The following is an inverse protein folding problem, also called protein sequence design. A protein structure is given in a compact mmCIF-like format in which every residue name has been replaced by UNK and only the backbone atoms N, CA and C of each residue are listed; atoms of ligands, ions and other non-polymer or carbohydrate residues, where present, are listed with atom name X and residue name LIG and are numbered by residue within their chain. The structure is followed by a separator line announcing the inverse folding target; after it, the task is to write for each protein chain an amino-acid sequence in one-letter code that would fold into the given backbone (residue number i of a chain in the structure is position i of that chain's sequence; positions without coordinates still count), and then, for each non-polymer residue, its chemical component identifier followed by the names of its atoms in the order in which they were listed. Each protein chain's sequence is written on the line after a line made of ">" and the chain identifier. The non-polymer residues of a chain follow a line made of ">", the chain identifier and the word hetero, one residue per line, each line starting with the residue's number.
data_IF_802236926851
#
_entry.id   IF_802236926851
#
_cell.length_a   1.000
_cell.length_b   1.000
_cell.length_c   1.000
_cell.angle_alpha   90.00
_cell.angle_beta   90.00
_cell.angle_gamma   90.00
#
_symmetry.space_group_name_H-M   'P 1'
#
loop_
_entity.id
_entity.type
_entity.pdbx_description
1 polymer ?
#
# COMPACT_ATOMS: atom_id res chain seq x y z
N UNK A 1 -63.27 -28.80 39.22
CA UNK A 1 -61.78 -28.61 39.13
C UNK A 1 -61.30 -28.38 38.03
N UNK A 2 -61.53 -27.66 37.36
CA UNK A 2 -61.07 -26.86 36.13
C UNK A 2 -59.52 -26.54 35.74
N UNK A 3 -59.17 -27.61 35.19
CA UNK A 3 -57.37 -27.25 35.04
C UNK A 3 -57.18 -26.35 34.11
N UNK A 4 -56.84 -25.18 34.39
CA UNK A 4 -56.26 -23.90 33.37
C UNK A 4 -54.93 -24.29 32.82
N UNK A 5 -54.70 -25.02 31.48
CA UNK A 5 -53.70 -24.89 30.96
C UNK A 5 -52.83 -23.17 30.12
N UNK A 6 -52.04 -22.49 30.72
CA UNK A 6 -51.20 -21.92 30.42
C UNK A 6 -50.57 -21.64 28.99
N UNK A 7 -50.94 -21.09 28.19
CA UNK A 7 -50.15 -20.81 26.86
C UNK A 7 -48.66 -20.72 27.16
N UNK A 8 -47.54 -21.31 26.50
CA UNK A 8 -46.21 -20.40 26.69
C UNK A 8 -46.05 -20.25 25.05
N UNK A 9 -46.31 -18.86 24.76
CA UNK A 9 -45.74 -18.56 23.48
C UNK A 9 -44.41 -18.49 23.71
N UNK A 10 -43.42 -19.51 23.12
CA UNK A 10 -42.03 -19.09 22.91
C UNK A 10 -41.52 -18.00 21.92
N UNK A 11 -41.47 -17.01 22.44
CA UNK A 11 -40.75 -16.24 21.47
C UNK A 11 -39.03 -16.48 21.10
N UNK A 12 -38.92 -17.18 19.99
CA UNK A 12 -37.46 -17.56 19.65
C UNK A 12 -36.88 -15.42 18.97
N UNK A 13 -36.39 -15.56 19.76
CA UNK A 13 -35.26 -13.97 19.59
C UNK A 13 -34.62 -14.72 18.48
N UNK A 14 -34.53 -14.94 17.02
CA UNK A 14 -33.71 -14.61 16.11
C UNK A 14 -32.96 -14.11 16.47
N UNK A 15 -31.84 -13.70 17.05
CA UNK A 15 -30.67 -12.69 17.07
C UNK A 15 -30.12 -12.96 15.45
N UNK A 16 -30.29 -12.04 14.65
CA UNK A 16 -29.63 -11.63 13.35
C UNK A 16 -28.27 -11.15 13.65
N UNK A 17 -26.70 -12.28 13.85
CA UNK A 17 -25.76 -11.37 13.81
C UNK A 17 -25.98 -11.32 12.25
N UNK A 18 -26.04 -9.64 12.14
CA UNK A 18 -25.36 -9.09 11.52
C UNK A 18 -24.33 -9.35 11.39
N UNK A 19 -23.43 -10.22 10.77
CA UNK A 19 -22.23 -9.79 10.53
C UNK A 19 -21.83 -8.55 9.41
N UNK A 20 -21.55 -7.39 9.73
CA UNK A 20 -21.08 -6.64 9.42
C UNK A 20 -19.93 -6.95 8.12
N UNK A 21 -20.38 -7.80 7.14
CA UNK A 21 -19.68 -7.52 5.51
C UNK A 21 -19.49 -6.00 5.30
N UNK A 22 -18.78 -4.90 6.14
CA UNK A 22 -18.92 -3.83 5.58
C UNK A 22 -17.18 -4.29 5.21
N UNK A 23 -17.84 -3.84 3.82
CA UNK A 23 -16.51 -3.49 2.92
C UNK A 23 -15.29 -2.88 3.09
N UNK A 24 -14.41 -3.52 3.55
CA UNK A 24 -13.15 -3.78 4.32
C UNK A 24 -12.71 -2.23 3.38
N UNK A 25 -12.79 -0.78 3.63
CA UNK A 25 -11.80 0.11 3.04
C UNK A 25 -11.04 0.47 3.50
N UNK A 26 -9.83 -0.60 3.89
CA UNK A 26 -8.87 -0.39 4.81
C UNK A 26 -7.56 -0.71 3.95
N UNK A 27 -6.51 0.10 4.76
CA UNK A 27 -4.87 -0.38 3.93
C UNK A 27 -4.75 -1.02 4.76
N UNK A 28 -5.57 -1.84 5.60
CA UNK A 28 -4.12 -2.51 6.67
C UNK A 28 -4.07 -4.01 5.68
N UNK A 29 -4.06 -4.55 5.04
CA UNK A 29 -3.87 -5.40 4.03
C UNK A 29 -2.01 -5.14 3.45
N UNK A 30 -2.21 -3.56 3.49
CA UNK A 30 -0.73 -3.14 3.27
C UNK A 30 -0.05 -2.63 4.20
N UNK A 31 -0.23 -3.17 5.85
CA UNK A 31 0.43 -2.81 6.82
C UNK A 31 2.07 -3.03 6.64
N UNK A 32 2.67 -4.70 6.51
CA UNK A 32 3.82 -5.04 6.04
C UNK A 32 4.73 -3.59 5.82
N UNK A 33 4.76 -2.73 4.84
CA UNK A 33 5.24 -1.93 4.18
C UNK A 33 5.34 -0.73 5.30
N UNK A 34 5.04 -0.67 5.99
CA UNK A 34 4.94 0.58 7.93
C UNK A 34 6.53 0.23 8.20
N UNK A 35 7.10 1.56 8.50
CA UNK A 35 8.46 1.55 9.14
C UNK A 35 9.30 2.29 7.86
N UNK A 36 10.94 2.30 8.38
CA UNK A 36 11.56 2.67 7.49
C UNK A 36 12.36 1.70 6.81
N UNK A 37 12.71 1.70 5.51
CA UNK A 37 13.19 0.46 4.38
C UNK A 37 14.49 1.64 3.89
N UNK A 38 15.86 1.21 3.55
CA UNK A 38 16.72 1.19 2.96
C UNK A 38 17.81 0.95 1.98
N UNK A 39 18.26 1.55 0.97
CA UNK A 39 18.77 0.95 0.13
C UNK A 39 20.06 2.01 -0.33
N UNK A 40 21.08 1.33 -0.52
CA UNK A 40 22.42 1.56 -0.42
C UNK A 40 22.63 1.94 -1.89
N UNK A 41 22.93 3.09 -2.30
CA UNK A 41 23.21 3.44 -3.99
C UNK A 41 24.79 3.92 -4.00
N UNK A 42 25.41 4.05 -5.06
CA UNK A 42 26.76 4.80 -5.59
C UNK A 42 26.61 6.19 -5.03
N UNK A 43 24.99 7.28 -4.70
CA UNK A 43 25.06 8.35 -4.66
C UNK A 43 25.10 9.13 -3.13
N UNK A 44 24.55 7.65 -2.52
CA UNK A 44 24.22 7.70 -0.90
C UNK A 44 23.26 7.07 -0.92
N UNK A 45 22.49 6.92 0.47
CA UNK A 45 21.94 5.89 1.14
C UNK A 45 20.59 6.64 0.48
N UNK A 46 19.57 5.55 -0.02
CA UNK A 46 18.05 5.88 -0.48
C UNK A 46 17.00 5.43 1.08
N UNK A 47 16.16 6.27 1.53
CA UNK A 47 15.22 5.99 2.83
C UNK A 47 14.06 6.03 2.60
N UNK A 48 13.00 5.02 2.54
CA UNK A 48 11.64 5.31 2.20
C UNK A 48 11.17 4.93 3.65
N UNK A 49 9.97 5.78 3.62
CA UNK A 49 9.51 5.50 5.02
C UNK A 49 7.92 5.40 5.08
N UNK A 50 7.23 4.74 5.43
CA UNK A 50 5.88 4.74 5.53
C UNK A 50 5.28 4.52 6.81
N UNK A 51 4.03 5.45 7.04
CA UNK A 51 3.24 5.67 8.22
C UNK A 51 1.92 5.46 7.21
N UNK A 52 0.94 4.99 8.69
CA UNK A 52 -0.38 5.23 8.34
C UNK A 52 -1.11 6.58 8.71
N UNK A 53 -2.01 7.17 7.84
CA UNK A 53 -2.20 8.28 8.10
C UNK A 53 -3.65 8.27 8.43
N UNK A 54 -4.48 7.38 7.72
CA UNK A 54 -5.66 6.98 8.64
C UNK A 54 -5.94 5.45 8.04
N UNK A 55 -7.43 5.20 8.32
CA UNK A 55 -8.00 3.92 8.12
C UNK A 55 -7.78 3.09 6.07
N UNK A 56 -7.75 4.39 5.70
CA UNK A 56 -7.72 4.37 4.33
C UNK A 56 -6.68 4.81 3.26
N UNK A 57 -5.74 5.31 4.09
CA UNK A 57 -4.53 5.81 3.70
C UNK A 57 -2.99 5.19 4.33
N UNK A 58 -2.77 5.37 3.97
CA UNK A 58 -0.65 5.02 4.22
C UNK A 58 0.08 5.72 3.31
N UNK A 59 0.74 6.78 4.18
CA UNK A 59 1.91 7.82 3.55
C UNK A 59 3.24 7.24 2.99
N UNK A 60 4.06 7.64 2.26
CA UNK A 60 4.73 7.00 2.06
C UNK A 60 5.79 8.43 1.65
N UNK A 61 7.29 8.80 2.16
CA UNK A 61 8.17 9.45 1.69
C UNK A 61 9.45 8.81 1.68
N UNK A 62 9.71 9.52 0.86
CA UNK A 62 11.28 8.85 -0.32
C UNK A 62 12.01 10.21 -0.08
N UNK A 63 13.71 10.13 0.54
CA UNK A 63 14.55 10.85 0.38
C UNK A 63 16.45 10.34 0.53
N UNK A 64 17.21 11.00 -0.53
CA UNK A 64 18.53 10.55 -0.61
C UNK A 64 19.51 11.26 0.84
N UNK A 65 20.01 10.44 1.05
CA UNK A 65 21.33 10.77 2.25
C UNK A 65 22.55 10.62 1.52
N UNK A 66 23.01 12.13 1.22
CA UNK A 66 24.87 12.13 0.69
C UNK A 66 25.60 11.71 1.62
N UNK A 67 26.65 11.09 0.72
CA UNK A 67 28.11 10.87 1.93
C UNK A 67 28.32 12.52 2.78
N UNK A 68 28.10 13.56 2.27
CA UNK A 68 28.57 14.53 3.14
C UNK A 68 27.10 15.27 4.53
N UNK A 69 26.09 14.49 4.56
CA UNK A 69 24.68 14.01 5.43
C UNK A 69 24.12 15.04 5.17
N UNK A 70 24.01 15.84 3.45
CA UNK A 70 23.00 15.97 3.20
C UNK A 70 21.79 15.31 2.75
N UNK A 71 20.35 15.50 3.45
CA UNK A 71 19.15 14.98 2.66
C UNK A 71 18.13 15.46 1.91
N UNK A 72 18.07 14.74 0.93
CA UNK A 72 17.04 14.96 0.09
C UNK A 72 15.83 14.59 -0.47
N UNK A 73 14.64 15.06 -0.57
CA UNK A 73 13.51 14.72 -0.73
C UNK A 73 13.45 14.45 -2.32
N UNK A 74 12.64 12.71 -2.93
CA UNK A 74 13.03 12.62 -3.49
C UNK A 74 11.57 12.45 -3.95
N UNK A 75 10.55 11.69 -2.79
CA UNK A 75 8.71 11.74 -3.52
C UNK A 75 8.34 11.37 -2.12
N UNK A 76 7.08 11.74 -2.48
CA UNK A 76 5.74 11.95 -1.44
C UNK A 76 5.04 10.67 -2.55
N UNK A 77 4.73 9.52 -1.15
CA UNK A 77 3.73 8.89 -1.91
C UNK A 77 2.34 8.35 -1.31
N UNK A 78 0.82 8.65 -1.84
CA UNK A 78 -0.05 7.66 -0.93
C UNK A 78 -0.77 6.65 -1.47
N UNK A 79 -0.35 5.42 -0.77
CA UNK A 79 -1.20 3.88 -1.04
C UNK A 79 -2.42 4.29 -0.29
N UNK A 80 -4.08 4.49 -1.67
CA UNK A 80 -4.87 5.21 -1.15
C UNK A 80 -6.02 4.77 -1.34
N UNK A 81 -7.23 3.76 -0.65
CA UNK A 81 -8.63 3.03 -0.81
C UNK A 81 -9.12 4.36 -1.46
N UNK A 82 -9.92 4.47 -2.44
CA UNK A 82 -10.15 5.50 -3.18
C UNK A 82 -11.46 4.79 -3.93
N UNK A 83 -12.77 5.15 -4.19
CA UNK A 83 -13.93 5.13 -4.66
C UNK A 83 -14.19 3.56 -5.23
N UNK A 84 -14.14 2.28 -3.95
CA UNK A 84 -14.04 1.24 -4.28
C UNK A 84 -12.50 0.58 -5.24
N UNK A 85 -11.66 1.36 -5.32
CA UNK A 85 -10.29 0.53 -5.80
C UNK A 85 -8.93 1.30 -4.80
N UNK A 86 -7.84 0.80 -4.82
CA UNK A 86 -6.61 0.83 -4.23
C UNK A 86 -6.00 1.63 -5.35
N UNK A 87 -5.49 2.39 -4.75
CA UNK A 87 -4.23 3.02 -5.64
C UNK A 87 -2.96 3.37 -5.16
N UNK A 88 -1.89 3.37 -6.00
CA UNK A 88 -0.39 4.00 -5.70
C UNK A 88 -0.24 5.54 -6.19
N UNK A 89 0.03 6.38 -5.64
CA UNK A 89 -0.10 7.76 -5.97
C UNK A 89 1.17 8.59 -5.28
N UNK A 90 2.38 8.23 -6.27
CA UNK A 90 3.69 8.97 -6.42
C UNK A 90 3.61 10.59 -6.84
N UNK A 91 3.89 11.44 -6.21
CA UNK A 91 4.24 12.66 -6.51
C UNK A 91 5.96 12.98 -6.15
N UNK A 92 6.32 12.50 -7.37
CA UNK A 92 8.77 13.13 -7.72
C UNK A 92 8.27 14.32 -7.36
N UNK A 93 10.17 14.49 -6.83
CA UNK A 93 10.04 16.18 -6.76
C UNK A 93 11.00 16.14 -8.31
N UNK A 94 10.58 17.63 -8.50
CA UNK A 94 10.94 18.52 -9.95
C UNK A 94 10.89 17.67 -11.04
N UNK A 95 9.65 16.39 -11.01
CA UNK A 95 9.23 16.02 -11.58
C UNK A 95 8.01 15.59 -12.45
N UNK A 96 7.40 15.88 -13.47
CA UNK A 96 5.64 16.39 -13.58
C UNK A 96 5.17 17.21 -13.19
N UNK A 97 6.11 18.35 -12.89
CA UNK A 97 5.22 20.01 -12.14
C UNK A 97 4.98 19.66 -10.93
N UNK A 98 5.46 18.29 -10.56
CA UNK A 98 5.16 17.79 -8.64
C UNK A 98 3.52 17.68 -8.87
N UNK A 99 3.18 16.93 -10.01
CA UNK A 99 1.75 16.61 -10.09
C UNK A 99 1.63 15.31 -9.83
N UNK A 100 0.40 14.85 -8.57
CA UNK A 100 0.27 13.13 -8.58
C UNK A 100 0.04 12.98 -9.83
N UNK A 101 0.86 11.49 -9.54
CA UNK A 101 0.39 10.07 -10.68
C UNK A 101 -0.40 9.02 -10.14
N UNK A 102 -1.77 8.83 -10.32
CA UNK A 102 -2.06 7.43 -10.32
C UNK A 102 -1.72 6.31 -11.02
N UNK A 103 -1.99 5.00 -10.28
CA UNK A 103 -1.56 3.79 -10.70
C UNK A 103 -2.78 2.68 -9.58
N UNK A 104 -3.31 2.55 -10.80
CA UNK A 104 -4.53 1.57 -9.83
C UNK A 104 -3.84 0.30 -9.36
N UNK A 105 -4.07 0.00 -8.25
CA UNK A 105 -3.76 -1.34 -7.62
C UNK A 105 -4.26 -2.71 -8.22
N UNK A 106 -4.19 -3.47 -8.78
CA UNK A 106 -4.56 -4.43 -10.03
C UNK A 106 -4.48 -5.65 -9.07
N UNK A 107 -3.70 -5.81 -8.33
CA UNK A 107 -3.62 -7.53 -7.79
C UNK A 107 -2.69 -6.74 -6.70
N UNK A 108 -2.97 -7.14 -5.39
CA UNK A 108 -2.48 -7.42 -4.19
C UNK A 108 -2.49 -8.60 -2.78
N UNK A 109 -1.92 -8.61 -2.29
CA UNK A 109 -1.93 -9.66 -1.09
C UNK A 109 -1.21 -9.26 0.22
N UNK A 110 -1.57 -10.31 1.64
CA UNK A 110 -0.38 -9.64 2.55
C UNK A 110 1.35 -9.52 2.60
N UNK A 111 1.61 -10.19 1.14
CA UNK A 111 3.15 -10.02 0.94
C UNK A 111 3.68 -9.64 -0.40
N UNK A 112 2.42 -8.86 -0.81
CA UNK A 112 2.56 -7.81 -2.21
C UNK A 112 1.73 -6.95 -2.92
N UNK A 113 2.05 -6.15 -3.87
CA UNK A 113 0.86 -5.60 -4.70
C UNK A 113 1.85 -5.52 -6.21
N UNK A 114 0.37 -4.91 -7.28
CA UNK A 114 0.93 -4.75 -8.51
C UNK A 114 -0.39 -3.29 -8.31
N UNK A 115 0.99 -2.28 -8.97
CA UNK A 115 0.07 -1.14 -9.18
C UNK A 115 0.07 -0.53 -11.08
N UNK A 116 -0.97 -0.07 -11.70
CA UNK A 116 -0.63 -0.15 -13.01
C UNK A 116 -1.71 0.94 -13.91
N UNK A 117 -0.92 1.54 -14.36
CA UNK A 117 -1.21 2.83 -15.36
C UNK A 117 -1.07 2.72 -17.02
N UNK A 118 -1.57 2.09 -17.64
CA UNK A 118 -1.03 1.70 -18.85
C UNK A 118 -1.10 3.14 -19.43
N UNK A 119 -1.10 4.09 -19.02
CA UNK A 119 -1.52 5.35 -19.98
C UNK A 119 -0.45 5.92 -20.13
N UNK A 120 0.12 6.01 -18.80
CA UNK A 120 1.58 6.67 -17.87
C UNK A 120 2.81 6.09 -19.52
N UNK A 121 3.80 7.23 -19.46
CA UNK A 121 4.55 6.87 -20.54
C UNK A 121 5.91 6.23 -19.79
N UNK A 122 6.62 6.20 -18.84
CA UNK A 122 7.21 5.15 -17.85
C UNK A 122 7.50 5.74 -16.28
N UNK A 123 7.40 4.65 -15.58
CA UNK A 123 6.82 3.67 -15.60
C UNK A 123 4.85 3.52 -15.73
N UNK A 124 5.06 2.42 -16.28
CA UNK A 124 3.21 1.72 -16.60
C UNK A 124 2.85 0.68 -15.49
N UNK A 125 3.97 0.49 -14.96
CA UNK A 125 3.41 -0.71 -13.67
C UNK A 125 4.80 -0.51 -12.68
N UNK A 126 4.34 -0.91 -11.28
CA UNK A 126 5.09 -0.36 -10.43
C UNK A 126 4.59 -1.94 -9.14
N UNK A 127 5.48 -2.72 -8.91
CA UNK A 127 5.40 -3.71 -8.29
C UNK A 127 6.23 -3.64 -6.43
N UNK A 128 5.26 -3.87 -5.85
CA UNK A 128 6.47 -4.41 -4.26
C UNK A 128 6.14 -5.96 -3.82
N UNK A 129 7.34 -6.19 -3.24
CA UNK A 129 6.64 -7.45 -3.02
C UNK A 129 7.94 -7.35 -1.62
N UNK A 130 7.17 -7.63 -0.59
CA UNK A 130 8.06 -8.74 0.94
C UNK A 130 8.64 -9.67 0.94
N UNK A 131 9.78 -9.76 0.65
CA UNK A 131 10.81 -11.19 0.52
C UNK A 131 10.62 -11.68 1.99
N UNK A 132 11.21 -10.73 2.76
CA UNK A 132 10.86 -11.29 4.21
C UNK A 132 10.79 -10.24 5.11
N UNK A 133 10.62 -10.42 6.44
CA UNK A 133 10.19 -9.36 7.63
C UNK A 133 11.32 -7.77 7.20
N UNK A 134 12.80 -8.75 6.77
CA UNK A 134 13.33 -7.51 6.55
C UNK A 134 14.00 -6.50 5.37
N UNK A 135 13.15 -7.58 4.35
CA UNK A 135 13.73 -6.77 3.15
C UNK A 135 12.23 -6.85 1.85
N UNK A 136 12.23 -5.72 1.52
CA UNK A 136 10.99 -5.63 0.17
C UNK A 136 11.64 -5.30 -0.91
N UNK A 137 11.36 -5.82 -2.31
CA UNK A 137 11.73 -5.62 -3.56
C UNK A 137 10.70 -4.69 -4.12
N UNK A 138 10.80 -3.37 -4.37
CA UNK A 138 10.15 -2.92 -5.65
C UNK A 138 10.80 -3.16 -7.12
N UNK A 139 9.89 -3.13 -7.78
CA UNK A 139 9.83 -2.85 -9.70
C UNK A 139 9.01 -2.24 -9.93
N UNK A 140 9.84 -1.40 -11.18
CA UNK A 140 9.14 -0.15 -12.15
C UNK A 140 9.43 -0.99 -13.58
N UNK A 141 8.73 -0.81 -14.54
CA UNK A 141 8.76 -0.89 -15.71
C UNK A 141 7.68 -1.03 -16.73
N UNK A 142 7.57 -1.11 -18.22
CA UNK A 142 7.18 -0.64 -18.86
C UNK A 142 5.73 -1.47 -19.19
N UNK A 143 5.32 -2.43 -18.44
CA UNK A 143 3.45 -3.40 -18.57
C UNK A 143 3.43 -4.25 -19.13
N UNK A 144 5.04 -4.74 -20.11
CA UNK A 144 4.73 -5.77 -20.85
C UNK A 144 4.70 -6.88 -19.83
N UNK A 145 4.34 -7.95 -20.67
CA UNK A 145 4.55 -9.25 -20.12
C UNK A 145 6.16 -9.32 -20.45
N UNK A 146 6.72 -9.40 -20.57
CA UNK A 146 8.06 -9.32 -21.05
C UNK A 146 8.91 -7.98 -21.15
N UNK A 147 9.04 -7.49 -19.85
CA UNK A 147 9.31 -5.39 -19.87
C UNK A 147 10.86 -5.74 -20.92
N UNK A 148 10.66 -4.30 -21.51
CA UNK A 148 11.83 -4.14 -22.27
C UNK A 148 12.39 -2.90 -21.59
N UNK A 149 11.87 -2.17 -21.05
CA UNK A 149 12.57 -1.21 -19.87
C UNK A 149 12.16 -1.38 -18.03
N UNK A 150 12.73 -1.96 -17.52
CA UNK A 150 12.56 -2.29 -16.06
C UNK A 150 13.85 -2.06 -14.95
N UNK A 151 13.34 -1.03 -13.71
CA UNK A 151 14.43 -0.95 -12.60
C UNK A 151 14.18 -2.04 -11.30
N UNK A 152 14.92 -1.91 -10.89
CA UNK A 152 15.16 -2.79 -9.44
C UNK A 152 15.48 -1.86 -8.48
N UNK A 153 14.77 -2.15 -7.43
CA UNK A 153 14.92 -1.04 -6.10
C UNK A 153 15.17 -2.32 -4.77
N UNK A 154 16.10 -2.91 -4.07
CA UNK A 154 16.09 -4.01 -2.97
C UNK A 154 16.59 -2.99 -2.10
N UNK A 155 14.86 -2.69 -0.77
CA UNK A 155 15.79 -1.97 0.24
C UNK A 155 15.57 -3.09 1.25
N UNK A 156 16.63 -2.87 2.42
CA UNK A 156 16.47 -4.00 3.40
C UNK A 156 15.82 -3.03 4.77
N UNK A 157 15.05 -3.22 5.82
CA UNK A 157 14.74 -2.93 6.93
C UNK A 157 15.52 -1.71 7.52
N UNK A 158 15.18 -0.94 7.74
CA UNK A 158 16.33 0.23 8.56
C UNK A 158 16.02 0.13 10.29
N UNK A 159 16.83 -0.40 11.00
CA UNK A 159 16.82 -0.45 12.23
C UNK A 159 17.41 0.88 12.42
N UNK A 160 16.45 1.07 13.48
CA UNK A 160 16.70 2.33 14.45
C UNK A 160 17.80 2.47 15.70
#
# INVERSE_FOLDING_TARGET
>A
MKKISILLLLFVAVSSFSNETGWHTSVKSFHWLKGSWQMQTRRGVITEKWAVANDSTLSGESSITRADGTIIPLEKIELAFRKGHYYYIPTVKNQNGEQPVEFKITTHSEKGFVAENPQHDFPKRISYTLVNADSIHAVIDDGLETPVKKSNFYYSRKKD
#
